data_IF_171985180714
#
_entry.id   IF_171985180714
#
_cell.length_a   1.000
_cell.length_b   1.000
_cell.length_c   1.000
_cell.angle_alpha   90.00
_cell.angle_beta   90.00
_cell.angle_gamma   90.00
#
_symmetry.space_group_name_H-M   'P 1'
#
loop_
_entity.id
_entity.type
_entity.pdbx_description
1 polymer ?
#
# COMPACT_ATOMS: atom_id res chain seq x y z
N UNK A 1 18.01 19.99 13.35
CA UNK A 1 17.41 19.46 15.08
C UNK A 1 17.34 17.91 14.46
N UNK A 2 17.18 17.48 15.32
CA UNK A 2 16.78 15.75 15.27
C UNK A 2 15.47 15.03 15.47
N UNK A 3 14.90 16.31 16.42
CA UNK A 3 13.58 16.21 16.68
C UNK A 3 12.47 16.03 15.33
N UNK A 4 11.64 14.89 16.05
CA UNK A 4 10.77 14.22 14.97
C UNK A 4 11.39 13.46 13.92
N UNK A 5 12.97 12.98 13.75
CA UNK A 5 13.38 11.92 13.64
C UNK A 5 13.08 10.83 13.74
N UNK A 6 13.59 9.75 13.21
CA UNK A 6 13.46 8.31 13.35
C UNK A 6 14.06 7.93 12.75
N UNK A 7 15.09 6.35 13.20
CA UNK A 7 16.57 5.64 12.75
C UNK A 7 15.78 5.16 11.52
N UNK A 8 16.73 4.42 11.00
CA UNK A 8 16.04 3.13 9.94
C UNK A 8 15.63 2.00 10.33
N UNK A 9 15.71 1.52 11.34
CA UNK A 9 15.43 0.51 12.30
C UNK A 9 14.06 0.78 13.23
N UNK A 10 13.95 2.17 13.93
CA UNK A 10 12.80 2.67 14.34
C UNK A 10 11.75 3.11 13.13
N UNK A 11 11.37 3.77 12.00
CA UNK A 11 11.16 3.14 10.64
C UNK A 11 10.83 2.16 10.45
N UNK A 12 11.70 0.68 10.28
CA UNK A 12 10.71 -0.94 9.95
C UNK A 12 9.91 -0.98 10.58
N UNK A 13 10.18 -0.68 12.21
CA UNK A 13 9.45 -1.13 13.19
C UNK A 13 7.71 -0.56 13.32
N UNK A 14 7.79 0.97 12.78
CA UNK A 14 6.46 2.04 13.15
C UNK A 14 5.58 1.48 11.89
N UNK A 15 6.65 1.22 10.84
CA UNK A 15 5.46 0.77 9.28
C UNK A 15 5.23 -0.66 9.44
N UNK A 16 5.92 -1.51 10.06
CA UNK A 16 6.00 -3.01 10.22
C UNK A 16 6.02 -3.62 8.72
N UNK A 17 7.63 -3.16 7.93
CA UNK A 17 8.07 -3.41 6.73
C UNK A 17 9.38 -3.83 7.33
N UNK A 18 9.95 -4.38 6.30
CA UNK A 18 11.30 -5.42 6.44
C UNK A 18 12.44 -4.09 5.75
N UNK A 19 13.52 -4.22 6.42
CA UNK A 19 14.90 -3.48 5.73
C UNK A 19 15.03 -3.57 4.09
N UNK A 20 14.40 -4.79 4.02
CA UNK A 20 14.50 -4.80 2.41
C UNK A 20 13.68 -3.83 1.42
N UNK A 21 12.16 -4.37 2.12
CA UNK A 21 10.90 -3.15 1.52
C UNK A 21 11.34 -1.42 1.81
N UNK A 22 11.83 -1.46 2.74
CA UNK A 22 12.46 -0.28 2.88
C UNK A 22 13.53 0.54 2.26
N UNK A 23 14.67 -0.35 1.50
CA UNK A 23 15.31 0.04 1.14
C UNK A 23 15.35 0.62 -0.34
N UNK A 24 14.61 -0.32 -0.79
CA UNK A 24 14.10 -0.56 -2.07
C UNK A 24 13.03 1.08 -2.52
N UNK A 25 12.16 1.39 -1.57
CA UNK A 25 11.61 2.53 -1.54
C UNK A 25 12.78 3.86 -1.55
N UNK A 26 13.94 3.47 -0.79
CA UNK A 26 14.71 4.42 -1.30
C UNK A 26 15.21 4.50 -2.47
N UNK A 27 15.62 3.61 -3.13
CA UNK A 27 16.34 3.11 -4.50
C UNK A 27 15.30 3.87 -5.47
N UNK A 28 13.76 3.56 -5.51
CA UNK A 28 13.25 3.85 -6.41
C UNK A 28 12.74 5.54 -5.79
N UNK A 29 13.15 6.33 -5.20
CA UNK A 29 12.99 7.85 -4.86
C UNK A 29 11.91 8.07 -4.23
N UNK A 30 10.69 6.74 -3.71
CA UNK A 30 10.18 7.33 -3.07
C UNK A 30 10.06 8.32 -1.69
N UNK A 31 11.01 7.82 -0.95
CA UNK A 31 11.36 7.85 0.01
C UNK A 31 13.24 8.81 0.01
N UNK A 32 13.09 9.66 1.03
CA UNK A 32 14.85 10.15 0.98
C UNK A 32 14.99 10.46 2.49
N UNK A 33 16.01 9.89 2.80
CA UNK A 33 16.27 9.60 4.05
C UNK A 33 17.47 10.89 4.93
N UNK A 34 17.54 11.66 5.42
CA UNK A 34 18.24 12.43 5.92
C UNK A 34 19.72 11.43 6.32
N UNK A 35 20.74 11.57 5.43
CA UNK A 35 22.23 10.77 5.95
C UNK A 35 22.78 11.38 6.70
N UNK A 36 23.38 10.87 7.23
CA UNK A 36 24.63 11.57 8.49
C UNK A 36 25.43 9.97 9.05
N UNK A 37 26.48 10.22 8.10
CA UNK A 37 27.47 9.30 7.41
C UNK A 37 26.65 7.97 6.97
N UNK A 38 26.91 6.66 7.74
CA UNK A 38 26.30 5.69 6.73
C UNK A 38 24.62 5.88 8.22
N UNK A 39 24.35 6.33 8.67
CA UNK A 39 23.22 6.45 9.11
C UNK A 39 22.13 7.30 8.13
N UNK A 40 20.93 6.43 8.47
CA UNK A 40 19.92 7.17 7.33
C UNK A 40 18.70 7.49 8.63
N UNK A 41 18.14 8.56 8.88
CA UNK A 41 17.20 9.31 9.89
C UNK A 41 15.87 9.56 8.72
N UNK A 42 14.73 9.17 9.20
CA UNK A 42 13.50 9.75 8.51
C UNK A 42 12.79 10.59 9.01
N UNK A 43 12.72 11.58 8.33
CA UNK A 43 11.64 12.99 8.83
C UNK A 43 10.43 13.12 9.37
N UNK A 44 9.36 13.77 9.52
CA UNK A 44 7.91 13.82 9.28
C UNK A 44 7.97 14.11 7.88
N UNK A 45 8.25 13.95 6.81
CA UNK A 45 7.95 14.29 6.01
C UNK A 45 7.65 13.31 5.20
N UNK A 46 9.07 12.08 5.21
CA UNK A 46 9.17 10.95 5.22
C UNK A 46 8.05 9.94 5.60
N UNK A 47 7.69 10.24 6.97
CA UNK A 47 6.53 9.30 7.39
C UNK A 47 5.45 9.59 7.25
N UNK A 48 4.68 10.47 6.70
CA UNK A 48 3.79 10.92 6.36
C UNK A 48 3.70 10.33 4.74
N UNK A 49 4.86 10.40 3.76
CA UNK A 49 5.26 9.54 2.77
C UNK A 49 4.44 8.34 2.72
N UNK A 50 5.50 7.25 3.64
CA UNK A 50 5.29 6.08 4.11
C UNK A 50 3.78 5.70 4.79
N UNK A 51 3.12 6.46 5.21
CA UNK A 51 1.63 6.27 5.33
C UNK A 51 0.92 6.49 3.97
N UNK A 52 1.38 7.16 3.38
CA UNK A 52 0.66 7.01 1.80
C UNK A 52 1.28 5.75 1.27
N UNK A 53 2.25 5.82 0.84
CA UNK A 53 2.81 4.56 0.47
C UNK A 53 2.06 3.17 0.61
N UNK A 54 1.79 3.03 1.89
CA UNK A 54 1.38 1.61 2.51
C UNK A 54 -0.25 1.93 2.32
N UNK A 55 -1.26 2.79 2.27
CA UNK A 55 -2.20 3.27 1.99
C UNK A 55 -2.66 2.35 0.31
N UNK A 56 -1.68 3.47 -0.69
CA UNK A 56 -1.63 2.72 -1.79
C UNK A 56 -1.29 1.40 -2.21
N UNK A 57 -0.60 0.69 -1.91
CA UNK A 57 -0.22 -0.64 -1.83
C UNK A 57 -1.58 -1.35 -1.18
N UNK A 58 -2.06 -1.05 0.20
CA UNK A 58 -3.44 -1.41 0.27
C UNK A 58 -4.34 -1.56 -0.63
N UNK A 59 -4.42 -0.53 -1.44
CA UNK A 59 -5.63 -0.21 -2.49
C UNK A 59 -5.31 -1.20 -3.84
N UNK A 60 -3.59 -1.72 -3.84
CA UNK A 60 -3.42 -2.77 -4.70
C UNK A 60 -2.84 -1.70 -6.19
N UNK A 61 -2.70 -0.36 -5.57
CA UNK A 61 -2.00 0.93 -6.76
C UNK A 61 -0.71 0.01 -7.08
N UNK A 62 0.09 0.37 -8.14
CA UNK A 62 1.22 -0.02 -8.10
C UNK A 62 2.04 1.05 -7.81
N UNK A 63 3.83 1.36 -7.55
CA UNK A 63 4.28 2.24 -7.59
C UNK A 63 4.22 3.11 -7.85
N UNK A 64 4.37 2.77 -9.22
CA UNK A 64 4.23 4.44 -9.85
C UNK A 64 2.84 5.26 -9.94
N UNK A 65 1.81 4.12 -10.10
CA UNK A 65 0.93 5.22 -9.65
C UNK A 65 0.64 5.86 -7.75
N UNK A 66 1.22 5.30 -6.91
CA UNK A 66 1.32 5.61 -6.10
C UNK A 66 2.34 6.99 -5.78
N UNK A 67 3.45 6.77 -6.84
CA UNK A 67 4.53 8.14 -7.17
C UNK A 67 3.46 9.35 -7.65
N UNK A 68 2.24 9.24 -8.93
CA UNK A 68 1.60 10.25 -8.99
C UNK A 68 0.79 10.54 -7.59
N UNK A 69 0.08 10.29 -7.20
CA UNK A 69 -0.71 10.26 -6.12
C UNK A 69 0.35 11.47 -5.05
N UNK A 70 1.60 10.93 -4.58
CA UNK A 70 2.28 11.63 -3.86
C UNK A 70 3.10 12.91 -4.30
N UNK A 71 2.96 12.84 -5.62
CA UNK A 71 2.61 14.08 -5.97
C UNK A 71 1.78 15.43 -5.91
N UNK A 72 0.50 14.58 -6.27
CA UNK A 72 -0.27 15.48 -6.29
C UNK A 72 -1.02 15.90 -4.63
N UNK A 73 -0.45 15.02 -3.57
CA UNK A 73 -0.55 15.42 -2.13
C UNK A 73 0.37 16.16 -1.64
N UNK A 74 1.18 16.12 -1.76
CA UNK A 74 2.58 17.47 -1.43
C UNK A 74 2.54 18.50 -2.12
N UNK A 75 1.85 18.59 -3.80
CA UNK A 75 1.91 19.43 -4.52
C UNK A 75 0.88 20.01 -4.62
N UNK A 76 0.39 21.14 -4.79
CA UNK A 76 -0.80 21.34 -5.48
C UNK A 76 -0.96 21.45 -6.35
N UNK A 77 -1.57 20.40 -7.25
CA UNK A 77 -1.78 19.67 -8.13
C UNK A 77 -2.67 19.93 -9.13
N UNK A 78 -2.33 20.15 -10.63
CA UNK A 78 -3.25 20.89 -11.24
C UNK A 78 -4.72 20.10 -11.31
N UNK A 79 -6.03 20.90 -12.01
CA UNK A 79 -6.63 20.10 -12.27
C UNK A 79 -6.76 18.77 -13.18
N UNK A 80 -5.88 19.05 -13.64
CA UNK A 80 -6.17 17.56 -14.67
C UNK A 80 -5.05 16.45 -14.09
N UNK A 81 -4.50 16.73 -13.49
CA UNK A 81 -3.75 15.46 -12.44
C UNK A 81 -4.63 15.43 -11.73
N UNK A 82 -5.28 15.95 -10.94
CA UNK A 82 -6.38 15.50 -10.03
C UNK A 82 -7.37 14.67 -10.52
N UNK A 83 -7.83 15.07 -11.93
CA UNK A 83 -8.88 14.30 -12.46
C UNK A 83 -8.15 13.06 -13.30
N UNK A 84 -6.93 12.88 -13.51
CA UNK A 84 -6.49 11.62 -14.08
C UNK A 84 -6.10 10.61 -12.72
N UNK A 85 -5.89 11.38 -11.75
CA UNK A 85 -5.91 10.30 -10.50
C UNK A 85 -7.50 9.68 -10.12
N UNK A 86 -8.57 10.70 -10.10
CA UNK A 86 -9.65 10.12 -9.98
C UNK A 86 -9.90 9.07 -11.10
N UNK A 87 -9.52 9.12 -12.17
CA UNK A 87 -9.61 8.20 -13.23
C UNK A 87 -8.72 6.68 -13.02
N UNK A 88 -7.73 6.87 -12.40
CA UNK A 88 -7.15 5.79 -11.97
C UNK A 88 -7.48 4.97 -10.99
N UNK A 89 -8.15 6.18 -9.53
CA UNK A 89 -8.69 5.36 -8.37
C UNK A 89 -10.39 4.64 -9.00
N UNK A 90 -11.17 5.16 -9.84
CA UNK A 90 -12.16 4.72 -10.11
C UNK A 90 -12.18 3.39 -10.77
N UNK A 91 -10.92 3.22 -12.00
CA UNK A 91 -10.67 1.98 -12.34
C UNK A 91 -9.90 1.08 -11.02
N UNK A 92 -9.60 0.92 -10.68
CA UNK A 92 -8.89 0.43 -9.09
C UNK A 92 -9.74 -0.02 -8.36
N UNK A 93 -11.17 0.70 -7.84
CA UNK A 93 -12.45 0.73 -7.32
C UNK A 93 -13.36 -0.29 -7.89
N UNK A 94 -12.99 -0.70 -9.40
CA UNK A 94 -13.63 -1.60 -10.12
C UNK A 94 -13.14 -2.78 -10.27
N UNK A 95 -11.58 -2.50 -10.70
CA UNK A 95 -11.13 -3.76 -10.33
C UNK A 95 -11.10 -4.86 -9.23
N UNK A 96 -11.21 -3.93 -7.89
CA UNK A 96 -11.50 -4.25 -6.41
C UNK A 96 -12.52 -4.97 -6.56
N UNK A 97 -13.94 -4.19 -7.27
CA UNK A 97 -15.29 -4.74 -7.15
C UNK A 97 -15.61 -6.27 -7.40
N UNK A 98 -14.56 -6.09 -9.07
CA UNK A 98 -14.80 -7.30 -10.02
C UNK A 98 -13.86 -8.84 -8.89
N UNK A 99 -12.87 -8.34 -8.10
CA UNK A 99 -12.12 -9.19 -7.17
C UNK A 99 -13.38 -9.75 -6.03
N UNK A 100 -14.02 -8.69 -5.65
CA UNK A 100 -14.78 -9.05 -4.09
C UNK A 100 -15.96 -10.10 -5.10
N UNK A 101 -16.70 -10.07 -6.41
CA UNK A 101 -17.31 -10.99 -7.03
C UNK A 101 -16.37 -12.35 -7.08
N UNK A 102 -15.54 -12.26 -7.82
CA UNK A 102 -14.84 -13.87 -7.45
C UNK A 102 -14.62 -14.23 -6.72
N UNK A 103 -14.33 -13.44 -5.39
CA UNK A 103 -14.06 -13.99 -3.70
C UNK A 103 -15.33 -14.75 -3.40
N UNK A 104 -16.32 -13.80 -3.68
CA UNK A 104 -17.84 -14.78 -3.15
C UNK A 104 -18.05 -15.44 -3.60
N UNK A 105 -17.77 -16.04 -5.28
CA UNK A 105 -18.03 -16.70 -5.55
C UNK A 105 -17.27 -18.29 -5.33
N UNK A 106 -16.28 -18.07 -5.00
CA UNK A 106 -14.82 -19.14 -4.69
C UNK A 106 -15.38 -19.88 -2.75
N UNK A 107 -15.48 -18.76 -1.93
CA UNK A 107 -16.77 -19.16 -1.05
C UNK A 107 -17.87 -19.86 -1.15
N UNK A 108 -18.79 -19.46 -1.77
CA UNK A 108 -20.07 -20.31 -2.30
C UNK A 108 -19.43 -21.63 -2.45
N UNK A 109 -18.47 -21.62 -3.80
CA UNK A 109 -18.59 -22.97 -4.16
C UNK A 109 -17.92 -23.98 -3.46
N UNK A 110 -16.75 -23.38 -2.92
CA UNK A 110 -15.66 -24.30 -1.37
C UNK A 110 -17.06 -24.76 -0.25
N UNK A 111 -17.83 -24.12 -0.06
CA UNK A 111 -19.24 -24.03 1.10
C UNK A 111 -19.73 -25.56 0.94
N UNK A 112 -20.37 -25.35 -0.73
CA UNK A 112 -21.08 -25.85 -1.35
C UNK A 112 -20.12 -27.44 -1.28
N UNK A 113 -18.97 -27.25 -1.66
CA UNK A 113 -18.05 -28.68 -1.72
C UNK A 113 -17.44 -29.08 -0.47
N UNK A 114 -17.75 -28.58 0.71
CA UNK A 114 -18.00 -29.02 2.25
C UNK A 114 -18.82 -29.29 2.57
N UNK A 115 -20.12 -29.24 2.46
CA UNK A 115 -21.22 -29.15 2.40
C UNK A 115 -21.80 -30.68 2.24
N UNK A 116 -20.93 -30.87 0.99
CA UNK A 116 -21.48 -32.27 0.38
C UNK A 116 -20.79 -33.07 1.02
N UNK A 117 -19.37 -32.78 1.32
CA UNK A 117 -18.50 -34.18 1.53
C UNK A 117 -18.89 -34.43 3.07
N UNK A 118 -19.44 -33.50 3.87
CA UNK A 118 -20.20 -33.52 5.31
C UNK A 118 -21.32 -34.27 5.43
N UNK A 119 -21.99 -34.38 4.47
CA UNK A 119 -23.42 -35.03 4.04
C UNK A 119 -23.03 -36.40 4.36
N UNK A 120 -22.05 -36.79 2.84
CA UNK A 120 -21.65 -37.98 2.66
C UNK A 120 -21.10 -38.68 4.20
N UNK A 121 -20.32 -38.34 4.94
CA UNK A 121 -20.09 -39.04 6.13
C UNK A 121 -21.50 -38.84 6.82
N UNK A 122 -22.27 -38.05 6.75
CA UNK A 122 -23.15 -38.31 7.68
C UNK A 122 -22.93 -37.12 8.83
N UNK A 123 -22.39 -36.06 9.02
CA UNK A 123 -22.30 -35.09 9.89
C UNK A 123 -23.31 -33.93 8.87
N UNK A 124 -23.97 -33.46 9.82
CA UNK A 124 -24.88 -32.40 9.13
C UNK A 124 -24.22 -30.92 9.95
#
# INVERSE_FOLDING_TARGET
MTEGRISFKEMCATFDVTPRTLRYYEYIELLKPDREGRSRFYNARDRARMKLILRGRKFGFQLEDIRQWLMIYEHEGTEAQMRAWIELADGQLKELADQRVQLNEAIDELQDLRDSVAKEIGEV
#
